data_IF_378058698019
#
_entry.id   IF_378058698019
#
_cell.length_a   1.000
_cell.length_b   1.000
_cell.length_c   1.000
_cell.angle_alpha   90.00
_cell.angle_beta   90.00
_cell.angle_gamma   90.00
#
_symmetry.space_group_name_H-M   'P 1'
#
loop_
_entity.id
_entity.type
_entity.pdbx_description
1 polymer ?
#
# COMPACT_ATOMS: atom_id res chain seq x y z
N UNK A 1 -18.61 5.51 8.54
CA UNK A 1 -17.66 5.91 8.24
C UNK A 1 -17.61 6.55 6.63
N UNK A 2 -17.66 7.83 6.54
CA UNK A 2 -17.50 8.78 5.60
C UNK A 2 -16.44 8.89 5.45
N UNK A 3 -15.45 8.67 4.58
CA UNK A 3 -14.43 9.32 3.70
C UNK A 3 -14.98 10.84 2.58
N UNK A 4 -14.79 12.10 3.09
CA UNK A 4 -15.05 12.74 2.54
C UNK A 4 -13.82 13.15 1.37
N UNK A 5 -13.82 13.09 0.19
CA UNK A 5 -12.86 13.96 -0.73
C UNK A 5 -13.27 15.16 -0.69
N UNK A 6 -12.33 15.99 -0.15
CA UNK A 6 -12.34 17.77 -1.00
C UNK A 6 -11.99 18.26 -1.98
N UNK A 7 -12.72 19.12 -2.57
CA UNK A 7 -12.62 19.80 -3.80
C UNK A 7 -11.33 20.49 -4.12
N UNK A 8 -10.07 20.44 -4.00
CA UNK A 8 -9.01 21.36 -3.70
C UNK A 8 -7.88 20.77 -4.22
N UNK A 9 -7.75 20.55 -5.55
CA UNK A 9 -6.49 19.76 -5.80
C UNK A 9 -6.10 18.16 -5.29
N UNK A 10 -7.31 17.64 -5.30
CA UNK A 10 -7.07 16.06 -4.35
C UNK A 10 -5.66 15.23 -4.34
N UNK A 11 -5.07 15.40 -3.00
CA UNK A 11 -4.44 14.36 -2.38
C UNK A 11 -5.75 13.40 -2.71
N UNK A 12 -5.56 12.72 -3.94
CA UNK A 12 -6.50 11.56 -4.04
C UNK A 12 -6.64 10.79 -3.15
N UNK A 13 -7.05 10.38 -1.92
CA UNK A 13 -7.44 9.88 -1.04
C UNK A 13 -7.79 8.30 -1.99
N UNK A 14 -6.56 7.51 -1.69
CA UNK A 14 -6.28 6.41 -2.27
C UNK A 14 -6.59 4.91 -1.45
N UNK A 15 -7.17 4.21 -2.04
CA UNK A 15 -7.11 3.02 -1.46
C UNK A 15 -6.51 1.67 -2.67
N UNK A 16 -6.64 0.40 -1.16
CA UNK A 16 -6.44 -0.68 -2.41
C UNK A 16 -7.64 -1.83 -1.74
N UNK A 17 -8.29 -2.50 -2.13
CA UNK A 17 -9.58 -2.97 -1.90
C UNK A 17 -9.21 -4.45 -2.62
N UNK A 18 -9.53 -5.53 -2.01
CA UNK A 18 -9.38 -6.99 -2.54
C UNK A 18 -10.69 -7.38 -1.74
N UNK A 19 -11.40 -8.83 -2.35
CA UNK A 19 -12.57 -9.15 -1.48
C UNK A 19 -12.16 -10.48 -1.36
N UNK A 20 -11.93 -11.11 -0.17
CA UNK A 20 -11.72 -12.58 0.11
C UNK A 20 -13.16 -13.35 -0.25
N UNK A 21 -12.76 -14.79 -0.61
CA UNK A 21 -13.69 -15.96 -0.20
C UNK A 21 -14.26 -15.74 0.51
N UNK A 22 -15.85 -15.92 0.61
CA UNK A 22 -17.07 -15.64 1.33
C UNK A 22 -17.25 -13.86 1.36
N UNK A 23 -16.47 -13.08 0.51
CA UNK A 23 -17.33 -11.90 0.31
C UNK A 23 -17.07 -10.51 1.50
N UNK A 24 -16.07 -10.89 2.74
CA UNK A 24 -15.57 -10.12 3.43
C UNK A 24 -14.36 -9.42 3.18
N UNK A 25 -14.70 -7.92 2.67
CA UNK A 25 -13.16 -6.93 1.96
C UNK A 25 -12.68 -6.77 2.75
N UNK A 26 -10.93 -6.54 2.15
CA UNK A 26 -9.99 -6.01 3.11
C UNK A 26 -9.43 -4.61 2.48
N UNK A 27 -9.21 -3.76 3.14
CA UNK A 27 -9.50 -2.16 2.74
C UNK A 27 -7.66 -2.00 2.96
N UNK A 28 -6.64 -1.70 2.09
CA UNK A 28 -5.55 -0.69 3.06
C UNK A 28 -5.46 0.90 2.37
N UNK A 29 -5.15 1.81 3.39
CA UNK A 29 -5.17 3.08 2.87
C UNK A 29 -3.84 3.44 3.75
N UNK A 30 -3.93 5.16 3.05
CA UNK A 30 -3.06 5.90 3.86
C UNK A 30 -4.06 6.54 4.98
N UNK A 31 -3.61 6.75 5.91
CA UNK A 31 -4.48 7.20 7.48
C UNK A 31 -3.90 8.69 7.32
N UNK A 32 -4.86 9.55 6.51
CA UNK A 32 -4.37 10.94 6.42
C UNK A 32 -4.03 11.88 7.31
N UNK A 33 -4.07 11.53 9.05
CA UNK A 33 -3.98 12.31 10.39
C UNK A 33 -1.97 11.59 10.23
N UNK A 34 -1.85 10.78 10.05
CA UNK A 34 -0.33 9.75 10.91
C UNK A 34 -0.07 9.75 9.40
N UNK A 35 -0.60 9.58 8.32
CA UNK A 35 0.32 9.65 7.11
C UNK A 35 1.20 7.43 6.94
N UNK A 36 0.63 7.14 8.05
CA UNK A 36 0.85 5.68 7.94
C UNK A 36 0.27 4.48 7.58
N UNK A 37 0.78 3.93 6.42
CA UNK A 37 -0.07 2.32 5.93
C UNK A 37 -0.88 1.33 6.78
N UNK A 38 -2.04 1.39 6.75
CA UNK A 38 -3.67 0.76 7.38
C UNK A 38 -3.89 -0.38 6.89
N UNK A 39 -4.31 -1.00 6.96
CA UNK A 39 -5.07 -2.60 6.99
C UNK A 39 -6.55 -2.62 7.56
N UNK A 40 -7.68 -2.47 6.86
CA UNK A 40 -8.72 -2.81 7.72
C UNK A 40 -9.07 -4.41 6.98
N UNK A 41 -8.87 -5.73 8.20
CA UNK A 41 -9.68 -6.94 7.65
C UNK A 41 -11.35 -6.45 8.50
N UNK A 42 -11.77 -6.65 7.25
CA UNK A 42 -13.44 -6.56 8.15
C UNK A 42 -13.97 -7.83 8.34
N UNK A 43 -14.83 -8.31 9.46
CA UNK A 43 -15.57 -9.22 9.89
C UNK A 43 -16.32 -9.46 9.30
N UNK A 44 -17.35 -8.25 8.56
CA UNK A 44 -18.48 -9.03 7.58
C UNK A 44 -18.64 -8.58 6.27
N UNK A 45 -19.62 -9.13 5.42
CA UNK A 45 -19.28 -8.63 4.25
C UNK A 45 -19.92 -7.17 3.76
N UNK A 46 -20.74 -6.41 4.69
CA UNK A 46 -21.13 -5.02 5.21
C UNK A 46 -19.84 -3.51 5.59
N UNK A 47 -18.77 -4.68 6.30
CA UNK A 47 -17.70 -4.14 6.93
C UNK A 47 -18.20 -3.04 7.66
N UNK A 48 -19.21 -3.40 8.70
CA UNK A 48 -19.82 -2.56 9.99
C UNK A 48 -18.72 -2.96 11.09
N UNK A 49 -18.45 -3.91 11.28
CA UNK A 49 -16.92 -4.08 12.12
C UNK A 49 -16.27 -4.24 11.20
N UNK A 50 -14.48 -3.73 11.46
CA UNK A 50 -13.07 -4.25 10.94
C UNK A 50 -11.98 -4.45 12.30
N UNK A 51 -10.94 -5.04 12.10
CA UNK A 51 -9.87 -4.95 12.70
C UNK A 51 -8.99 -4.18 12.05
N UNK A 52 -8.51 -2.83 12.42
CA UNK A 52 -7.48 -1.81 12.04
C UNK A 52 -6.05 -2.44 12.15
N UNK A 53 -5.30 -2.36 11.46
CA UNK A 53 -3.81 -3.20 11.91
C UNK A 53 -3.33 -2.56 10.87
N UNK A 54 -2.13 -1.62 12.14
CA UNK A 54 -1.17 -1.11 11.10
C UNK A 54 -0.23 -1.33 10.35
N UNK A 55 0.73 -1.08 9.35
CA UNK A 55 1.33 -1.46 8.89
C UNK A 55 2.67 -0.82 8.71
N UNK A 56 2.75 0.38 8.96
CA UNK A 56 3.64 1.34 9.38
C UNK A 56 3.62 2.22 10.38
N UNK A 57 4.65 3.25 11.05
CA UNK A 57 4.39 3.74 11.60
C UNK A 57 3.87 5.47 10.98
N UNK A 58 4.00 6.12 11.88
CA UNK A 58 3.19 7.44 11.29
C UNK A 58 4.66 7.98 10.78
N UNK A 59 4.52 9.39 9.65
CA UNK A 59 5.43 9.95 9.34
C UNK A 59 5.13 11.15 9.00
N UNK A 60 6.01 12.63 8.72
CA UNK A 60 5.97 13.86 8.33
C UNK A 60 5.79 13.91 6.92
N UNK A 61 6.29 12.64 5.87
CA UNK A 61 6.27 12.82 4.71
C UNK A 61 4.46 12.49 4.22
N UNK A 62 4.43 13.45 3.63
CA UNK A 62 2.78 13.41 2.82
C UNK A 62 2.46 13.14 1.30
N UNK A 63 3.37 12.34 1.12
CA UNK A 63 3.46 12.43 -0.70
C UNK A 63 3.99 11.01 -0.85
N UNK A 64 2.96 9.98 -0.83
CA UNK A 64 3.58 8.52 -1.23
C UNK A 64 2.07 7.37 -1.78
N UNK A 65 2.42 6.83 -2.70
CA UNK A 65 1.32 6.03 -3.17
C UNK A 65 0.41 5.30 -2.00
N UNK A 66 -0.70 4.76 -1.92
CA UNK A 66 -1.66 3.98 -1.03
C UNK A 66 -0.83 2.52 -1.34
N UNK A 67 -1.18 1.65 -0.52
CA UNK A 67 -0.58 0.56 -0.48
C UNK A 67 -1.04 -0.30 -1.50
N UNK A 68 -0.42 -1.02 -2.32
CA UNK A 68 -1.14 -1.78 -3.15
C UNK A 68 -1.06 -3.15 -2.41
N UNK A 69 -2.16 -4.14 -3.02
CA UNK A 69 -2.91 -5.10 -2.23
C UNK A 69 -3.58 -6.44 -3.06
N UNK A 70 -3.10 -7.26 -2.87
CA UNK A 70 -3.38 -8.67 -3.84
C UNK A 70 -3.45 -9.76 -2.79
N UNK A 71 -4.82 -11.00 -3.10
CA UNK A 71 -4.87 -11.68 -2.25
C UNK A 71 -3.99 -13.09 -2.95
N UNK A 72 -3.48 -13.97 -1.91
CA UNK A 72 -3.04 -14.97 -3.05
C UNK A 72 -3.91 -16.43 -2.80
N UNK A 73 -3.71 -17.62 -3.61
CA UNK A 73 -4.96 -18.66 -3.50
C UNK A 73 -5.13 -19.29 -2.65
N UNK A 74 -4.82 -18.70 -1.48
CA UNK A 74 -5.10 -19.25 0.41
C UNK A 74 -5.92 -18.18 0.79
N UNK A 75 -5.90 -16.96 -0.19
CA UNK A 75 -6.97 -15.70 0.47
C UNK A 75 -6.38 -14.93 1.45
N UNK A 76 -4.76 -15.24 1.20
CA UNK A 76 -3.85 -14.18 2.44
C UNK A 76 -3.41 -13.30 1.51
N UNK A 77 -3.08 -11.88 2.36
CA UNK A 77 -2.92 -10.71 2.12
C UNK A 77 -1.83 -10.75 1.96
N UNK A 78 -1.15 -9.88 0.74
CA UNK A 78 -0.18 -9.89 0.45
C UNK A 78 -0.04 -7.88 0.64
N UNK A 79 0.33 -7.20 0.75
CA UNK A 79 0.91 -5.72 0.43
C UNK A 79 2.09 -4.93 -0.03
N UNK A 80 2.22 -4.22 -1.10
CA UNK A 80 3.25 -3.20 -1.00
C UNK A 80 3.21 -2.39 -0.41
N UNK A 81 4.04 -1.74 0.32
CA UNK A 81 3.80 -0.39 1.94
C UNK A 81 5.30 0.01 1.71
N UNK A 82 5.14 1.46 1.21
CA UNK A 82 6.10 2.32 1.84
C UNK A 82 6.12 2.83 2.69
N UNK A 83 7.60 2.51 3.62
CA UNK A 83 7.66 3.01 4.63
C UNK A 83 8.90 3.91 5.05
N UNK A 84 7.91 5.12 5.21
CA UNK A 84 8.81 6.82 4.49
C UNK A 84 9.81 6.49 5.88
N UNK A 85 9.40 6.21 7.17
CA UNK A 85 10.44 6.65 7.88
C UNK A 85 11.57 5.58 7.88
N UNK A 86 11.86 4.85 7.12
CA UNK A 86 13.00 4.34 7.10
C UNK A 86 13.49 3.68 5.60
N UNK A 87 12.83 4.62 4.81
CA UNK A 87 13.06 4.59 3.18
C UNK A 87 12.81 3.43 2.55
N UNK A 88 11.85 2.10 2.93
CA UNK A 88 11.77 1.05 2.36
C UNK A 88 10.66 0.36 1.69
N UNK A 89 10.73 0.09 0.75
CA UNK A 89 9.30 -0.91 0.26
C UNK A 89 8.88 -2.05 0.79
N UNK A 90 8.33 -2.22 1.62
CA UNK A 90 7.78 -3.59 2.21
C UNK A 90 7.17 -4.20 1.72
N UNK A 91 7.39 -5.68 1.73
CA UNK A 91 6.34 -6.44 1.23
C UNK A 91 5.59 -7.08 2.71
N UNK A 92 4.35 -6.83 2.81
CA UNK A 92 3.72 -7.49 4.28
C UNK A 92 2.84 -8.79 3.56
N UNK A 93 2.95 -9.30 4.66
CA UNK A 93 2.19 -10.63 4.68
C UNK A 93 1.25 -11.08 5.58
N UNK A 94 -0.10 -10.89 5.57
CA UNK A 94 -1.17 -10.97 6.73
C UNK A 94 -1.55 -12.07 6.35
N UNK A 95 -1.63 -13.01 7.60
CA UNK A 95 -2.16 -14.54 8.05
C UNK A 95 -3.77 -13.98 8.66
N UNK A 96 -4.40 -13.73 8.27
CA UNK A 96 -5.89 -13.14 9.32
C UNK A 96 -5.45 -11.76 9.52
N UNK A 97 -5.77 -11.73 11.06
CA UNK A 97 -4.92 -10.22 11.74
C UNK A 97 -3.55 -10.34 11.83
N UNK A 98 -2.73 -11.31 11.71
CA UNK A 98 -1.11 -11.39 12.24
C UNK A 98 -0.32 -10.92 10.83
N UNK A 99 0.27 -10.08 10.61
CA UNK A 99 1.06 -9.43 9.85
C UNK A 99 2.23 -9.60 9.97
N UNK A 100 3.29 -9.75 9.06
CA UNK A 100 5.02 -9.61 9.14
C UNK A 100 5.58 -9.00 8.12
N UNK A 101 6.66 -8.92 7.53
CA UNK A 101 7.44 -8.07 7.08
C UNK A 101 8.68 -7.93 6.49
N UNK A 102 8.61 -7.82 5.21
CA UNK A 102 10.24 -7.73 5.08
C UNK A 102 10.53 -6.43 4.31
N UNK A 103 11.98 -5.94 3.73
CA UNK A 103 12.01 -4.95 2.85
C UNK A 103 12.01 -5.71 1.37
N UNK A 104 12.04 -5.44 0.41
CA UNK A 104 12.08 -5.71 -0.77
C UNK A 104 12.78 -4.75 -1.88
N UNK A 105 12.92 -3.27 -1.51
CA UNK A 105 13.73 -1.79 -2.32
C UNK A 105 13.48 -1.35 -1.04
N UNK A 106 14.50 -0.17 -1.40
CA UNK A 106 15.23 0.97 -1.07
C UNK A 106 14.63 2.16 -1.86
N UNK A 107 14.21 3.70 -1.81
CA UNK A 107 14.28 4.76 -2.58
C UNK A 107 14.71 5.64 -1.85
N UNK A 108 15.23 6.46 -3.25
CA UNK A 108 16.05 7.81 -3.25
C UNK A 108 14.92 9.01 -3.44
N UNK A 109 13.62 8.37 -4.34
CA UNK A 109 12.55 9.97 -4.49
C UNK A 109 11.92 9.16 -3.96
N UNK A 110 11.07 9.96 -3.80
CA UNK A 110 9.91 10.13 -3.72
C UNK A 110 9.12 8.99 -4.85
N UNK A 111 8.37 7.86 -3.71
CA UNK A 111 7.72 6.96 -4.76
C UNK A 111 5.99 7.85 -5.50
N UNK A 112 5.22 6.78 -6.34
CA UNK A 112 4.65 7.50 -7.07
C UNK A 112 3.41 6.25 -7.62
N UNK A 113 3.98 5.57 -7.96
CA UNK A 113 2.97 4.32 -8.06
C UNK A 113 3.68 3.10 -8.01
N UNK A 114 2.44 2.04 -7.60
CA UNK A 114 3.03 0.82 -6.93
C UNK A 114 1.85 0.06 -7.24
N UNK A 115 2.06 -0.87 -7.66
CA UNK A 115 1.25 -2.20 -8.65
C UNK A 115 2.02 -3.45 -7.92
N UNK A 116 1.04 -4.56 -7.25
CA UNK A 116 1.41 -5.73 -6.98
C UNK A 116 0.45 -6.90 -7.14
N UNK A 117 1.02 -7.80 -7.90
CA UNK A 117 0.66 -9.14 -8.34
C UNK A 117 0.74 -10.02 -7.17
N UNK A 118 0.10 -11.42 -7.58
CA UNK A 118 0.59 -12.55 -6.87
C UNK A 118 0.27 -13.77 -8.06
N UNK A 119 1.42 -14.56 -7.87
CA UNK A 119 1.27 -15.31 -9.31
C UNK A 119 0.41 -16.91 -8.74
N UNK A 120 0.16 -17.46 -10.02
CA UNK A 120 -0.03 -18.97 -9.43
C UNK A 120 0.21 -19.71 -8.36
N UNK A 121 1.57 -19.75 -7.80
CA UNK A 121 2.52 -20.55 -6.69
C UNK A 121 2.66 -19.58 -5.99
N UNK A 122 1.76 -18.28 -5.53
CA UNK A 122 1.67 -17.32 -4.11
C UNK A 122 2.87 -16.78 -4.15
N UNK A 123 3.86 -16.62 -4.93
CA UNK A 123 4.98 -15.17 -5.28
C UNK A 123 4.56 -14.15 -5.46
N UNK A 124 4.64 -12.81 -5.12
CA UNK A 124 4.41 -11.21 -5.08
C UNK A 124 5.48 -11.11 -6.39
N UNK A 125 4.80 -10.17 -7.11
CA UNK A 125 5.49 -9.60 -8.09
C UNK A 125 5.05 -8.00 -7.53
N UNK A 126 6.09 -7.36 -7.35
CA UNK A 126 6.36 -5.95 -7.27
C UNK A 126 6.74 -4.93 -8.28
N UNK A 127 5.82 -4.24 -8.84
CA UNK A 127 6.64 -2.90 -9.51
C UNK A 127 6.02 -1.77 -9.05
N UNK A 128 7.13 -0.49 -9.16
CA UNK A 128 6.47 0.41 -8.64
C UNK A 128 7.72 1.81 -9.39
N UNK A 129 6.99 3.01 -9.49
CA UNK A 129 7.53 4.69 -10.01
C UNK A 129 7.95 5.27 -9.19
N UNK A 130 9.22 5.92 -9.36
CA UNK A 130 9.59 6.41 -8.03
C UNK A 130 9.70 8.05 -9.08
N UNK A 131 9.58 9.62 -9.06
CA UNK A 131 9.75 10.52 -9.63
C UNK A 131 11.15 11.53 -8.51
N UNK A 132 11.80 11.81 -9.17
CA UNK A 132 12.96 12.93 -9.38
C UNK A 132 12.26 13.77 -9.71
N UNK A 133 11.73 14.87 -8.81
CA UNK A 133 11.94 16.31 -9.32
C UNK A 133 12.50 17.38 -8.89
N UNK A 134 13.15 17.71 -9.82
CA UNK A 134 13.97 18.69 -9.83
C UNK A 134 13.28 19.98 -10.10
N UNK A 135 12.95 20.66 -8.78
CA UNK A 135 12.29 21.84 -8.76
C UNK A 135 13.12 23.12 -10.01
N UNK A 136 14.60 22.86 -9.33
CA UNK A 136 15.44 24.02 -10.04
C UNK A 136 15.50 24.12 -11.66
N UNK A 137 14.71 22.62 -12.23
CA UNK A 137 15.19 22.81 -13.80
C UNK A 137 13.29 22.62 -14.62
N UNK A 138 12.35 22.44 -13.77
CA UNK A 138 11.22 21.85 -14.22
C UNK A 138 11.15 20.70 -15.43
N UNK A 139 12.61 20.01 -14.61
CA UNK A 139 12.64 18.73 -15.52
C UNK A 139 11.53 17.66 -14.60
N UNK A 140 10.85 16.56 -14.85
CA UNK A 140 10.26 15.44 -14.06
C UNK A 140 10.69 13.80 -15.06
N UNK A 141 11.83 13.52 -13.80
CA UNK A 141 12.08 11.91 -14.61
C UNK A 141 11.59 10.93 -13.83
N UNK A 142 10.99 9.95 -14.70
CA UNK A 142 10.37 8.79 -14.02
C UNK A 142 11.28 7.91 -14.09
N UNK A 143 11.37 6.94 -12.57
CA UNK A 143 12.19 5.21 -12.56
C UNK A 143 11.92 4.11 -12.73
N UNK A 144 11.33 3.30 -13.30
CA UNK A 144 10.29 1.99 -13.02
C UNK A 144 11.59 1.23 -12.87
N UNK A 145 11.06 0.31 -11.24
CA UNK A 145 11.98 -0.76 -11.04
C UNK A 145 10.93 -1.71 -11.19
N UNK A 146 11.06 -3.27 -11.14
CA UNK A 146 10.41 -4.45 -11.18
C UNK A 146 11.26 -5.52 -10.28
N UNK A 147 10.50 -6.01 -8.78
CA UNK A 147 11.27 -6.41 -8.43
C UNK A 147 10.31 -7.92 -8.49
N UNK A 148 10.59 -9.30 -8.49
CA UNK A 148 10.12 -10.41 -8.54
C UNK A 148 10.92 -11.32 -7.58
N UNK A 149 9.77 -11.21 -6.23
CA UNK A 149 10.45 -11.98 -5.33
C UNK A 149 10.24 -13.11 -5.59
N UNK A 150 11.18 -13.95 -4.81
CA UNK A 150 11.57 -15.28 -5.51
C UNK A 150 11.22 -16.30 -4.39
#
# INVERSE_FOLDING_TARGET
MQLRAGEDGAERASLSLAVRRGGRPLIAYRDIRTTASVLLNCRSKECAQADRIPLTGPSEEQLTPPPALALDAAGHARLAVWDMRTRRLLLVTCLESTCSSSAVGEFEHNPDATELTVDARGRPVIAWVDIESEFRKREIWFYTTVVLNR
#
